data_IF_077448577835
#
_entry.id   IF_077448577835
#
_cell.length_a   1.000
_cell.length_b   1.000
_cell.length_c   1.000
_cell.angle_alpha   90.00
_cell.angle_beta   90.00
_cell.angle_gamma   90.00
#
_symmetry.space_group_name_H-M   'P 1'
#
loop_
_entity.id
_entity.type
_entity.pdbx_description
1 polymer ?
#
# COMPACT_ATOMS: atom_id res chain seq x y z
N UNK A 1 21.68 -10.96 0.99
CA UNK A 1 20.74 -11.08 -0.34
C UNK A 1 20.95 -10.92 -1.56
N UNK A 2 20.77 -10.86 -2.49
CA UNK A 2 21.43 -10.01 -3.78
C UNK A 2 20.14 -9.47 -4.28
N UNK A 3 20.21 -8.15 -4.30
CA UNK A 3 18.68 -7.02 -4.99
C UNK A 3 19.54 -6.47 -6.20
N UNK A 4 18.59 -6.05 -7.18
CA UNK A 4 18.70 -6.14 -8.40
C UNK A 4 19.20 -4.65 -8.09
N UNK A 5 19.83 -3.78 -8.67
CA UNK A 5 20.61 -2.52 -9.24
C UNK A 5 19.87 -1.66 -9.62
N UNK A 6 19.36 -0.56 -8.77
CA UNK A 6 18.09 0.03 -9.11
C UNK A 6 19.15 1.20 -9.83
N UNK A 7 20.33 1.49 -10.54
CA UNK A 7 21.18 2.20 -11.25
C UNK A 7 21.48 1.46 -12.69
N UNK A 8 20.93 0.39 -12.49
CA UNK A 8 20.57 -0.33 -14.08
C UNK A 8 19.16 0.19 -15.03
N UNK A 9 18.46 0.47 -14.10
CA UNK A 9 17.18 0.98 -14.60
C UNK A 9 16.84 2.43 -15.23
N UNK A 10 16.76 2.58 -16.25
CA UNK A 10 16.54 3.77 -17.03
C UNK A 10 15.21 4.12 -16.44
N UNK A 11 15.01 5.14 -15.28
CA UNK A 11 14.59 5.56 -14.83
C UNK A 11 13.93 6.69 -15.45
N UNK A 12 14.87 7.64 -16.23
CA UNK A 12 14.64 8.82 -16.91
C UNK A 12 13.63 8.38 -18.04
N UNK A 13 14.21 7.71 -19.22
CA UNK A 13 12.99 6.83 -20.08
C UNK A 13 11.82 6.05 -19.37
N UNK A 14 12.05 5.97 -18.58
CA UNK A 14 10.60 5.47 -18.04
C UNK A 14 9.59 6.46 -17.60
N UNK A 15 10.04 7.68 -16.98
CA UNK A 15 9.31 8.51 -16.85
C UNK A 15 8.80 9.62 -17.75
N UNK A 16 9.55 9.71 -18.58
CA UNK A 16 9.02 9.97 -20.01
C UNK A 16 8.19 9.08 -20.51
N UNK A 17 8.53 7.97 -20.71
CA UNK A 17 7.16 6.80 -21.24
C UNK A 17 5.93 6.77 -20.56
N UNK A 18 6.04 7.30 -19.16
CA UNK A 18 4.69 7.31 -18.09
C UNK A 18 3.92 9.02 -18.58
N UNK A 19 4.67 9.78 -19.12
CA UNK A 19 4.38 11.36 -19.44
C UNK A 19 4.51 11.72 -18.06
N UNK A 20 5.83 11.47 -17.42
CA UNK A 20 5.41 12.46 -15.95
C UNK A 20 5.94 13.90 -16.00
N UNK A 21 6.87 14.35 -17.20
CA UNK A 21 7.15 15.58 -17.75
C UNK A 21 5.75 16.28 -18.14
N UNK A 22 4.68 15.77 -18.41
CA UNK A 22 3.73 16.45 -19.37
C UNK A 22 2.60 16.37 -18.28
N UNK A 23 2.55 15.79 -17.21
CA UNK A 23 1.86 15.89 -16.05
C UNK A 23 1.25 16.79 -15.23
N UNK A 24 0.17 17.22 -15.44
CA UNK A 24 -0.50 18.80 -15.07
C UNK A 24 -0.64 18.23 -13.30
N UNK A 25 0.47 18.44 -12.41
CA UNK A 25 0.11 18.97 -11.18
C UNK A 25 -0.42 19.78 -10.24
N UNK A 26 -1.10 21.00 -11.06
CA UNK A 26 -2.08 21.73 -10.41
C UNK A 26 -3.41 21.07 -10.40
N UNK A 27 -3.71 20.25 -11.52
CA UNK A 27 -5.13 19.98 -11.52
C UNK A 27 -4.88 18.75 -10.78
N UNK A 28 -3.87 17.61 -11.12
CA UNK A 28 -4.18 16.27 -10.55
C UNK A 28 -2.91 15.72 -9.47
N UNK A 29 -3.44 14.72 -8.93
CA UNK A 29 -2.40 14.09 -7.44
C UNK A 29 -1.89 12.69 -8.31
N UNK A 30 -0.52 12.68 -8.07
CA UNK A 30 0.01 11.30 -8.61
C UNK A 30 0.00 10.19 -7.32
N UNK A 31 -0.52 9.45 -7.78
CA UNK A 31 -0.98 8.02 -6.42
C UNK A 31 0.06 7.13 -7.01
N UNK A 32 0.99 6.83 -6.43
CA UNK A 32 2.13 5.78 -7.00
C UNK A 32 2.21 4.23 -5.91
N UNK A 33 1.69 3.14 -6.44
CA UNK A 33 1.49 1.94 -5.87
C UNK A 33 2.55 1.08 -5.76
N UNK A 34 3.15 1.01 -4.27
CA UNK A 34 4.31 0.08 -4.09
C UNK A 34 4.08 -1.38 -3.76
N UNK A 35 3.41 -2.51 -4.78
CA UNK A 35 3.40 -3.83 -4.43
C UNK A 35 4.55 -5.16 -3.95
N UNK A 36 4.14 -5.51 -3.66
CA UNK A 36 4.95 -6.92 -3.01
C UNK A 36 5.86 -6.40 -1.66
N UNK A 37 5.09 -5.69 -0.61
CA UNK A 37 5.44 -5.91 0.71
C UNK A 37 5.99 -6.73 1.48
N UNK A 38 6.55 -6.87 2.09
CA UNK A 38 7.58 -7.69 3.31
C UNK A 38 7.03 -8.66 3.15
N UNK A 39 6.21 -9.24 3.80
CA UNK A 39 5.57 -10.61 3.59
C UNK A 39 5.08 -11.26 2.54
N UNK A 40 4.56 -10.13 1.22
CA UNK A 40 4.06 -10.54 0.15
C UNK A 40 5.63 -10.92 -0.35
N UNK A 41 6.55 -10.14 -0.77
CA UNK A 41 7.47 -10.87 -1.46
C UNK A 41 8.13 -12.08 -0.76
N UNK A 42 8.15 -12.00 0.30
CA UNK A 42 8.45 -13.72 1.50
C UNK A 42 8.08 -15.00 0.23
N UNK A 43 6.54 -14.94 0.51
CA UNK A 43 5.99 -15.86 -0.01
C UNK A 43 5.48 -16.05 -1.48
N UNK A 44 6.15 -14.46 -2.06
CA UNK A 44 6.46 -14.44 -3.91
C UNK A 44 7.61 -15.60 -4.38
N UNK A 45 8.65 -15.18 -3.33
CA UNK A 45 9.90 -15.99 -3.58
C UNK A 45 10.17 -17.79 -3.17
N UNK A 46 9.38 -18.07 -1.90
CA UNK A 46 9.30 -19.66 -1.73
C UNK A 46 7.87 -20.04 -1.81
N UNK A 47 6.76 -19.38 -2.14
CA UNK A 47 5.61 -19.77 -1.59
C UNK A 47 4.78 -19.47 -0.61
N UNK A 48 3.51 -19.45 -0.50
CA UNK A 48 2.89 -19.28 0.88
C UNK A 48 2.84 -19.89 1.79
N UNK A 49 2.77 -21.38 1.71
CA UNK A 49 2.70 -22.11 3.05
C UNK A 49 4.67 -22.02 3.68
N UNK A 50 5.24 -22.34 2.95
CA UNK A 50 6.70 -21.99 3.33
C UNK A 50 6.97 -21.06 3.97
N UNK A 51 6.43 -19.93 3.33
CA UNK A 51 6.72 -18.50 4.46
C UNK A 51 6.25 -18.79 5.53
N UNK A 52 4.93 -19.42 5.63
CA UNK A 52 4.10 -18.83 7.10
C UNK A 52 5.20 -20.11 7.92
N UNK A 53 5.22 -21.34 7.65
CA UNK A 53 6.79 -22.22 8.66
C UNK A 53 7.86 -21.41 8.96
N UNK A 54 8.32 -20.84 7.64
CA UNK A 54 10.06 -19.69 8.00
C UNK A 54 9.90 -18.84 8.60
N UNK A 55 8.57 -18.41 9.13
CA UNK A 55 8.06 -16.81 10.30
C UNK A 55 8.39 -17.70 11.50
N UNK A 56 8.48 -19.14 11.85
CA UNK A 56 8.83 -19.90 12.99
C UNK A 56 9.53 -20.28 12.99
N UNK A 57 10.27 -21.39 12.15
CA UNK A 57 11.08 -22.13 11.98
C UNK A 57 12.45 -21.44 11.74
N UNK A 58 12.53 -20.32 10.66
CA UNK A 58 13.42 -19.31 10.51
C UNK A 58 13.36 -17.86 10.67
N UNK A 59 13.24 -18.20 12.15
CA UNK A 59 12.90 -16.40 12.26
C UNK A 59 14.09 -15.34 11.85
N UNK A 60 15.12 -15.55 12.37
CA UNK A 60 16.85 -14.92 12.32
C UNK A 60 16.89 -14.68 10.83
N UNK A 61 16.64 -15.49 10.21
CA UNK A 61 16.89 -15.04 8.58
C UNK A 61 15.69 -14.66 7.83
N UNK A 62 14.33 -15.06 8.42
CA UNK A 62 13.11 -13.75 8.23
C UNK A 62 13.13 -12.48 8.57
N UNK A 63 13.68 -12.04 9.26
CA UNK A 63 13.96 -11.15 10.20
C UNK A 63 14.91 -10.47 9.60
N UNK A 64 16.26 -10.86 9.28
CA UNK A 64 17.18 -10.04 8.50
C UNK A 64 17.01 -10.04 6.83
N UNK A 65 15.91 -10.85 6.57
CA UNK A 65 15.38 -10.37 4.86
C UNK A 65 14.67 -9.41 4.79
N UNK A 66 13.58 -9.31 6.09
CA UNK A 66 12.89 -8.09 5.88
C UNK A 66 13.22 -6.79 6.43
N UNK A 67 14.10 -6.54 6.76
CA UNK A 67 15.52 -5.50 7.20
C UNK A 67 16.03 -5.27 5.59
N UNK A 68 16.75 -6.31 5.15
CA UNK A 68 17.30 -6.04 4.02
C UNK A 68 16.37 -5.77 3.06
N UNK A 69 15.19 -5.94 3.12
CA UNK A 69 13.94 -5.61 2.13
C UNK A 69 13.58 -4.43 2.14
N UNK A 70 13.62 -4.17 3.83
CA UNK A 70 13.01 -2.20 3.77
C UNK A 70 14.54 -1.47 3.19
N UNK A 71 15.46 -1.94 4.11
CA UNK A 71 16.43 -0.86 2.82
C UNK A 71 16.23 -0.75 1.17
N UNK A 72 16.37 -1.83 0.57
CA UNK A 72 15.91 -1.61 -0.56
C UNK A 72 14.83 -1.24 -0.89
N UNK A 73 14.16 -1.10 0.14
CA UNK A 73 12.53 -0.52 -0.61
C UNK A 73 12.92 1.06 -0.24
N UNK A 74 13.31 1.48 0.61
CA UNK A 74 13.89 2.58 0.94
C UNK A 74 14.59 3.42 -0.29
N UNK A 75 15.58 2.86 -0.80
CA UNK A 75 16.02 3.07 -2.07
C UNK A 75 15.32 3.33 -3.38
N UNK A 76 14.63 2.27 -3.57
CA UNK A 76 13.49 2.39 -4.65
C UNK A 76 12.54 3.57 -4.45
N UNK A 77 12.23 4.00 -3.10
CA UNK A 77 11.02 4.97 -2.90
C UNK A 77 12.19 6.49 -3.15
N UNK A 78 13.72 6.12 -2.80
CA UNK A 78 14.42 7.34 -3.18
C UNK A 78 14.57 7.55 -4.99
N UNK A 79 14.48 6.35 -5.93
CA UNK A 79 14.58 6.61 -7.36
C UNK A 79 12.97 7.13 -7.85
N UNK A 80 11.89 6.81 -6.82
CA UNK A 80 10.22 7.03 -7.40
C UNK A 80 10.65 8.76 -6.90
N UNK A 81 10.74 8.80 -6.12
CA UNK A 81 10.42 10.46 -5.35
C UNK A 81 11.33 11.29 -6.30
N UNK A 82 12.44 11.10 -6.93
CA UNK A 82 13.22 12.04 -7.34
C UNK A 82 12.68 11.82 -8.69
N UNK A 83 12.28 10.65 -9.89
CA UNK A 83 12.21 10.51 -11.31
C UNK A 83 10.14 11.11 -11.25
N UNK A 84 9.61 10.12 -10.47
CA UNK A 84 8.24 10.34 -10.62
C UNK A 84 7.20 11.45 -9.74
N UNK A 85 8.15 12.20 -8.37
CA UNK A 85 7.69 12.76 -7.17
C UNK A 85 6.18 12.75 -7.00
N UNK A 86 5.37 11.44 -6.56
CA UNK A 86 4.32 11.15 -6.13
C UNK A 86 3.54 11.75 -5.34
N UNK A 87 2.45 12.65 -5.18
CA UNK A 87 2.10 12.97 -4.08
C UNK A 87 1.36 12.16 -2.76
N UNK A 88 0.72 10.86 -3.36
CA UNK A 88 0.37 9.78 -2.66
C UNK A 88 1.72 8.04 -3.08
N UNK A 89 2.20 7.66 -2.10
CA UNK A 89 2.28 6.18 -2.17
C UNK A 89 1.41 5.53 -1.10
N UNK A 90 0.79 4.62 -2.06
CA UNK A 90 0.55 3.45 -1.03
C UNK A 90 1.02 2.13 -1.00
N UNK A 91 1.77 2.06 -0.29
CA UNK A 91 2.19 0.30 0.00
C UNK A 91 1.41 -0.39 0.88
N UNK A 92 1.99 -1.56 -0.39
CA UNK A 92 1.09 -3.06 -0.15
C UNK A 92 1.42 -3.72 0.51
N UNK A 93 0.98 -4.49 1.71
CA UNK A 93 1.56 -5.74 2.16
C UNK A 93 0.64 -6.07 2.79
N UNK A 94 -0.16 -7.67 2.56
CA UNK A 94 -1.17 -8.06 2.68
C UNK A 94 -0.84 -9.04 3.98
N UNK A 95 -1.79 -8.72 4.95
CA UNK A 95 -1.15 -9.78 6.61
C UNK A 95 -2.89 -10.47 6.89
N UNK A 96 -3.92 -10.11 6.07
CA UNK A 96 -5.46 -10.64 6.52
C UNK A 96 -6.26 -12.03 5.59
N UNK A 97 -6.11 -12.75 6.43
CA UNK A 97 -7.60 -13.80 5.23
C UNK A 97 -9.04 -12.96 5.42
N UNK A 98 -10.07 -13.41 5.06
CA UNK A 98 -11.23 -13.00 5.35
C UNK A 98 -12.16 -13.18 6.55
N UNK A 99 -11.14 -13.87 8.20
CA UNK A 99 -11.28 -14.15 8.80
C UNK A 99 -10.90 -13.63 10.30
N UNK A 100 -9.41 -13.41 9.57
CA UNK A 100 -8.14 -12.79 10.35
C UNK A 100 -6.80 -12.85 10.38
N UNK A 101 -5.77 -12.10 10.67
CA UNK A 101 -4.85 -12.18 10.25
C UNK A 101 -3.91 -13.99 9.54
N UNK A 102 -2.97 -14.09 9.09
CA UNK A 102 -2.50 -14.84 8.50
C UNK A 102 -1.34 -15.74 9.66
N UNK A 103 -0.79 -14.85 10.58
CA UNK A 103 -0.24 -15.33 11.63
C UNK A 103 -0.23 -14.31 12.23
N UNK A 104 -0.15 -14.39 14.24
CA UNK A 104 -0.63 -14.20 14.95
C UNK A 104 -0.03 -12.41 15.07
N UNK A 105 -0.36 -11.84 15.74
CA UNK A 105 -0.17 -10.28 15.74
C UNK A 105 1.09 -9.89 16.24
N UNK A 106 2.05 -10.69 17.39
CA UNK A 106 3.08 -10.77 18.01
C UNK A 106 3.89 -11.46 16.98
N UNK A 107 4.12 -11.92 15.93
CA UNK A 107 5.22 -12.58 14.77
C UNK A 107 5.00 -10.96 13.78
N UNK A 108 3.47 -10.32 13.93
CA UNK A 108 3.90 -8.81 13.00
C UNK A 108 4.77 -8.02 13.76
N UNK A 109 4.29 -8.03 15.24
CA UNK A 109 5.07 -6.79 16.04
C UNK A 109 7.10 -6.78 15.93
N UNK A 110 7.23 -8.43 16.26
CA UNK A 110 8.40 -8.90 16.18
C UNK A 110 9.21 -8.69 15.13
N UNK A 111 8.50 -8.55 13.46
CA UNK A 111 9.02 -8.68 12.59
C UNK A 111 9.00 -8.08 11.34
N UNK A 112 7.76 -7.50 11.23
CA UNK A 112 7.35 -6.60 9.97
C UNK A 112 7.21 -5.05 10.69
N UNK A 113 6.22 -5.02 12.27
CA UNK A 113 5.89 -3.56 12.46
C UNK A 113 7.05 -2.60 12.45
N UNK A 114 8.78 -2.85 12.47
CA UNK A 114 9.76 -1.47 12.49
C UNK A 114 10.31 -1.63 11.29
N UNK A 115 10.57 -2.79 10.31
CA UNK A 115 10.92 -2.58 9.37
C UNK A 115 9.35 -1.86 8.11
N UNK A 116 8.45 -1.88 8.53
CA UNK A 116 7.24 -1.76 8.14
C UNK A 116 7.30 0.03 8.48
N UNK A 117 7.60 0.81 9.70
CA UNK A 117 7.70 1.76 10.20
C UNK A 117 9.01 2.35 9.60
N UNK A 118 10.28 1.90 9.38
CA UNK A 118 11.31 2.69 8.48
C UNK A 118 10.79 2.51 7.03
N UNK A 119 9.86 1.92 6.13
CA UNK A 119 9.58 2.54 4.86
C UNK A 119 8.78 3.58 5.42
N UNK A 120 7.51 3.45 5.84
CA UNK A 120 6.42 4.75 5.82
C UNK A 120 7.34 6.18 6.34
N UNK A 121 8.27 6.09 7.55
CA UNK A 121 9.11 7.29 7.92
C UNK A 121 10.14 7.54 6.86
N UNK A 122 10.52 7.06 5.95
CA UNK A 122 11.42 7.10 4.64
C UNK A 122 10.19 7.84 3.73
N UNK A 123 9.34 7.43 3.49
CA UNK A 123 7.92 8.13 2.67
C UNK A 123 7.74 9.40 2.96
N UNK A 124 6.89 9.19 4.29
CA UNK A 124 6.84 10.32 4.69
C UNK A 124 8.02 11.99 4.84
N UNK A 125 9.49 11.52 4.58
CA UNK A 125 10.37 12.20 5.26
C UNK A 125 10.83 12.85 3.69
N UNK A 126 10.47 12.30 2.50
CA UNK A 126 10.23 12.74 1.03
C UNK A 126 9.41 13.64 1.20
N UNK A 127 8.48 13.96 1.83
CA UNK A 127 7.10 15.23 1.83
C UNK A 127 5.57 14.46 1.03
N UNK A 128 6.07 12.67 1.57
CA UNK A 128 4.69 12.39 0.35
C UNK A 128 4.15 11.28 0.94
N UNK A 129 2.83 11.78 1.31
CA UNK A 129 1.43 11.22 1.80
C UNK A 129 1.84 9.50 2.15
N UNK A 130 1.83 9.02 2.81
CA UNK A 130 2.48 7.61 3.04
C UNK A 130 0.68 6.85 3.39
N UNK A 131 0.24 6.16 2.14
CA UNK A 131 -0.87 5.24 2.59
C UNK A 131 -0.17 3.32 2.45
N UNK A 132 -0.87 2.39 3.73
CA UNK A 132 -1.04 1.44 3.54
C UNK A 132 -1.79 0.34 3.34
N UNK A 133 -1.52 -0.30 2.24
CA UNK A 133 -2.71 -1.51 1.65
C UNK A 133 -2.41 -2.65 2.19
N UNK A 134 -3.56 -3.36 3.17
CA UNK A 134 -3.51 -4.78 3.36
C UNK A 134 -4.97 -5.74 3.45
N UNK A 135 -5.14 -6.24 2.40
CA UNK A 135 -6.28 -7.18 2.13
C UNK A 135 -6.51 -8.37 3.29
N UNK A 136 -7.48 -8.28 3.31
CA UNK A 136 -8.13 -9.17 4.73
C UNK A 136 -8.72 -8.55 6.00
N UNK A 137 -8.77 -9.00 7.02
CA UNK A 137 -9.22 -8.88 8.13
C UNK A 137 -8.02 -8.51 9.25
N UNK A 138 -7.40 -7.03 8.83
CA UNK A 138 -6.21 -6.52 10.14
C UNK A 138 -6.63 -5.72 11.59
N UNK A 139 -8.07 -5.99 11.40
CA UNK A 139 -8.56 -5.50 12.41
C UNK A 139 -7.81 -5.21 14.08
N UNK A 140 -6.85 -6.58 14.55
CA UNK A 140 -6.10 -6.63 15.54
C UNK A 140 -4.98 -5.42 15.06
N UNK A 141 -4.52 -5.15 14.14
CA UNK A 141 -3.56 -4.38 13.73
C UNK A 141 -3.27 -3.24 13.74
N UNK A 142 -4.91 -2.46 13.81
CA UNK A 142 -5.29 -0.97 13.20
C UNK A 142 -4.68 0.12 13.81
N UNK A 143 -5.19 -0.65 15.37
CA UNK A 143 -4.50 0.48 16.31
C UNK A 143 -3.23 0.70 16.53
N UNK A 144 -2.59 0.23 16.35
CA UNK A 144 -0.76 -0.01 16.58
C UNK A 144 -0.27 0.49 15.14
N UNK A 145 -1.40 0.50 13.57
CA UNK A 145 -0.89 0.95 12.63
C UNK A 145 -0.89 2.21 12.86
N UNK A 146 -1.87 3.32 12.98
CA UNK A 146 -2.79 4.37 13.22
C UNK A 146 -1.84 4.62 14.51
N UNK A 147 -1.11 4.49 15.25
CA UNK A 147 -0.34 4.76 17.02
C UNK A 147 1.19 4.81 16.84
N UNK A 148 1.69 3.38 15.86
CA UNK A 148 3.15 3.10 16.01
C UNK A 148 3.57 3.31 14.48
N UNK A 149 3.15 2.77 13.40
CA UNK A 149 3.10 2.99 12.09
C UNK A 149 3.37 5.04 11.92
N UNK A 150 2.20 5.33 12.29
CA UNK A 150 2.18 6.53 11.87
C UNK A 150 1.57 6.66 10.81
N UNK A 151 0.85 6.34 10.03
CA UNK A 151 0.26 6.07 8.80
C UNK A 151 -0.49 6.88 8.33
N UNK A 152 -0.75 7.87 7.38
CA UNK A 152 -1.34 8.84 6.66
C UNK A 152 -3.03 8.07 6.41
N UNK A 153 -2.80 7.02 5.46
CA UNK A 153 -3.98 6.90 5.17
C UNK A 153 -4.05 5.03 5.36
N UNK A 154 -4.85 4.31 5.42
CA UNK A 154 -5.47 2.84 5.51
C UNK A 154 -6.45 2.89 4.42
N UNK A 155 -5.00 1.48 3.22
CA UNK A 155 -6.33 1.64 2.27
C UNK A 155 -6.85 -0.14 2.53
N UNK A 156 -7.70 -0.56 3.23
CA UNK A 156 -8.10 -1.61 3.72
C UNK A 156 -9.83 -1.97 3.17
N UNK A 157 -10.11 -3.24 3.51
CA UNK A 157 -11.25 -3.71 3.35
C UNK A 157 -12.65 -3.26 4.26
N UNK A 158 -13.72 -3.45 3.22
CA UNK A 158 -14.64 -2.98 4.71
C UNK A 158 -15.22 -4.01 5.81
N UNK A 159 -14.97 -5.12 5.78
CA UNK A 159 -14.67 -6.39 6.78
C UNK A 159 -14.29 -6.15 8.01
N UNK A 160 -13.25 -4.82 7.62
CA UNK A 160 -12.40 -4.35 8.96
C UNK A 160 -13.43 -3.62 10.03
N UNK A 161 -14.27 -3.20 9.78
CA UNK A 161 -15.70 -2.84 10.52
C UNK A 161 -14.66 -1.16 10.45
N UNK A 162 -14.92 -0.44 9.47
CA UNK A 162 -14.42 1.24 9.48
C UNK A 162 -15.48 1.63 10.29
N UNK A 163 -16.52 1.98 11.11
CA UNK A 163 -16.92 2.62 12.23
C UNK A 163 -16.02 2.17 13.31
N UNK A 164 -16.38 1.09 13.90
CA UNK A 164 -15.89 0.54 15.26
C UNK A 164 -13.95 1.14 15.10
N UNK A 165 -13.45 0.88 13.87
CA UNK A 165 -11.75 1.41 13.84
C UNK A 165 -11.75 2.66 13.67
N UNK A 166 -12.71 3.48 13.03
CA UNK A 166 -12.79 5.33 13.39
C UNK A 166 -12.66 5.51 14.86
N UNK A 167 -13.86 4.62 15.98
CA UNK A 167 -14.07 5.07 17.25
C UNK A 167 -12.30 4.75 17.90
N UNK A 168 -11.86 3.80 17.08
CA UNK A 168 -10.56 3.57 18.08
C UNK A 168 -9.62 4.70 17.78
N UNK A 169 -9.42 4.89 16.66
CA UNK A 169 -7.85 5.89 16.36
C UNK A 169 -8.57 7.26 16.07
N UNK A 170 -9.94 7.41 16.02
CA UNK A 170 -10.19 8.97 15.87
C UNK A 170 -9.75 9.29 14.34
N UNK A 171 -8.90 10.58 14.65
CA UNK A 171 -8.13 11.32 13.42
C UNK A 171 -6.42 10.80 13.04
N UNK A 172 -6.00 9.88 13.45
CA UNK A 172 -4.87 9.83 13.61
C UNK A 172 -4.51 9.56 11.72
N UNK A 173 -5.58 8.59 11.59
CA UNK A 173 -5.21 8.27 10.14
C UNK A 173 -6.55 8.01 9.04
N UNK A 174 -6.61 8.63 8.28
CA UNK A 174 -7.61 8.35 6.82
C UNK A 174 -7.79 7.34 6.30
N UNK A 175 -9.26 6.56 6.20
CA UNK A 175 -9.73 5.30 5.49
C UNK A 175 -10.06 5.31 4.69
N UNK A 176 -9.56 5.27 3.72
CA UNK A 176 -9.40 4.76 1.95
C UNK A 176 -10.27 3.73 1.86
N UNK A 177 -11.21 3.31 1.41
CA UNK A 177 -12.13 2.22 1.32
C UNK A 177 -12.75 1.90 0.43
N UNK A 178 -12.39 0.14 -0.49
CA UNK A 178 -12.59 0.40 -1.79
C UNK A 178 -14.45 0.02 -1.92
N UNK A 179 -14.87 0.04 -2.70
CA UNK A 179 -16.83 -1.03 -2.88
C UNK A 179 -16.00 -2.27 -2.85
N UNK A 180 -16.72 -3.18 -2.24
CA UNK A 180 -16.99 -4.50 -1.89
C UNK A 180 -17.27 -5.20 -3.05
N UNK A 181 -16.45 -5.51 -3.85
CA UNK A 181 -16.03 -6.10 -5.36
C UNK A 181 -16.80 -7.81 -4.90
N UNK A 182 -15.97 -8.11 -4.04
CA UNK A 182 -16.89 -9.70 -3.51
C UNK A 182 -18.03 -9.80 -3.52
N UNK A 183 -18.67 -8.67 -2.97
CA UNK A 183 -20.33 -8.66 -3.15
C UNK A 183 -20.77 -8.51 -4.07
N UNK A 184 -20.37 -7.09 -4.68
CA UNK A 184 -20.90 -6.10 -5.72
C UNK A 184 -21.24 -7.34 -7.02
N UNK A 185 -19.96 -8.11 -7.13
CA UNK A 185 -19.42 -9.16 -8.08
C UNK A 185 -18.51 -7.95 -9.25
N UNK A 186 -17.40 -8.81 -10.01
CA UNK A 186 -16.70 -7.93 -11.33
C UNK A 186 -17.88 -7.55 -11.91
N UNK A 187 -19.31 -7.56 -12.08
CA UNK A 187 -20.37 -7.39 -13.22
C UNK A 187 -21.24 -6.68 -12.48
N UNK A 188 -20.94 -5.80 -11.10
CA UNK A 188 -21.89 -4.78 -11.39
C UNK A 188 -22.74 -4.05 -11.64
N UNK A 189 -23.71 -4.26 -11.72
CA UNK A 189 -24.15 -3.40 -13.08
C UNK A 189 -24.34 -2.03 -13.01
N UNK A 190 -23.69 -1.12 -14.02
CA UNK A 190 -23.24 0.12 -14.13
C UNK A 190 -24.16 1.01 -13.75
N UNK A 191 -24.92 1.16 -13.05
CA UNK A 191 -25.94 1.59 -11.97
C UNK A 191 -25.21 1.74 -10.61
N UNK A 192 -24.51 1.01 -10.02
CA UNK A 192 -24.25 1.07 -8.79
C UNK A 192 -22.64 1.99 -8.47
N UNK A 193 -21.76 1.63 -9.73
CA UNK A 193 -20.54 2.76 -10.28
C UNK A 193 -20.71 4.19 -10.53
N UNK A 194 -21.66 4.47 -11.24
CA UNK A 194 -22.41 5.43 -11.82
C UNK A 194 -23.03 6.62 -10.64
N UNK A 195 -23.18 5.99 -9.83
CA UNK A 195 -24.24 7.01 -8.75
C UNK A 195 -22.81 7.68 -7.46
N UNK A 196 -21.30 7.64 -7.96
CA UNK A 196 -20.48 8.20 -7.24
C UNK A 196 -19.48 8.65 -8.11
N UNK A 197 -19.38 8.58 -9.11
CA UNK A 197 -18.54 9.13 -10.60
C UNK A 197 -19.58 10.02 -11.62
N UNK A 198 -20.87 10.52 -11.20
CA UNK A 198 -21.28 11.39 -11.33
C UNK A 198 -20.86 12.85 -11.33
N UNK A 199 -19.70 13.65 -11.67
CA UNK A 199 -19.26 14.97 -12.45
C UNK A 199 -18.29 14.02 -13.65
N UNK A 200 -18.72 14.09 -14.77
CA UNK A 200 -18.45 14.16 -15.93
C UNK A 200 -16.81 14.06 -15.99
N UNK A 201 -16.17 12.46 -16.74
CA UNK A 201 -15.20 12.43 -17.97
C UNK A 201 -15.65 11.24 -18.65
N UNK A 202 -15.82 11.66 -19.67
CA UNK A 202 -16.25 11.21 -21.22
C UNK A 202 -14.82 10.87 -21.30
N UNK A 203 -14.46 9.53 -21.86
CA UNK A 203 -13.07 9.05 -22.91
C UNK A 203 -12.33 9.09 -22.02
N UNK A 204 -11.79 7.31 -21.47
CA UNK A 204 -10.88 7.37 -21.61
C UNK A 204 -10.50 5.39 -21.14
N UNK A 205 -9.41 4.59 -22.35
CA UNK A 205 -9.66 3.15 -22.74
C UNK A 205 -8.69 2.76 -21.82
N UNK A 206 -9.67 1.38 -21.04
CA UNK A 206 -8.94 0.65 -20.26
C UNK A 206 -7.47 0.20 -20.09
N UNK A 207 -6.69 0.46 -18.77
CA UNK A 207 -5.87 -0.15 -18.19
C UNK A 207 -5.48 0.06 -16.90
N UNK A 208 -5.11 -0.81 -15.65
CA UNK A 208 -5.22 -0.88 -14.75
C UNK A 208 -5.54 0.40 -13.75
N UNK A 209 -7.03 0.72 -12.75
CA UNK A 209 -7.14 1.98 -12.67
C UNK A 209 -6.73 2.55 -11.45
N UNK A 210 -5.96 3.82 -11.74
CA UNK A 210 -5.72 5.09 -11.37
C UNK A 210 -6.94 5.36 -10.44
N UNK A 211 -6.93 5.56 -9.39
CA UNK A 211 -7.86 6.45 -8.14
C UNK A 211 -7.43 7.45 -8.04
N UNK A 212 -8.33 8.64 -9.00
CA UNK A 212 -8.56 10.19 -8.42
C UNK A 212 -9.45 10.01 -7.42
N UNK A 213 -9.07 10.14 -6.51
CA UNK A 213 -9.69 10.86 -4.96
C UNK A 213 -9.66 12.58 -4.92
N UNK A 214 -10.49 12.77 -5.74
CA UNK A 214 -10.91 14.34 -6.06
C UNK A 214 -11.05 14.95 -4.68
N UNK A 215 -10.17 15.49 -4.07
CA UNK A 215 -10.64 16.51 -2.85
C UNK A 215 -10.41 17.90 -3.23
N UNK A 216 -11.46 18.65 -4.14
CA UNK A 216 -11.36 19.83 -3.90
C UNK A 216 -11.63 20.67 -3.13
N UNK A 217 -11.21 21.79 -2.60
CA UNK A 217 -11.48 22.70 -2.03
C UNK A 217 -12.50 23.62 -2.45
N UNK A 218 -13.95 23.73 -1.84
CA UNK A 218 -14.47 25.12 -1.84
C UNK A 218 -13.89 26.45 -2.12
#
# INVERSE_FOLDING_TARGET
>A
MKFPDLDHFDWEQAAATDRIPEFNREENLLYQIISNGLFERLHALMGFEEALCALITDPEEVENFFWELADYKCRLIDKIAEYYRPDIICYHDDWGTQRGLFFSPEIWRRMIKEPTKKIVEHIQSRGIICELHSCGDIRALIPEIADDLGVDGLNIMKLNDIPAMKKLTGIKVVYNVYVDTQKEGAGGTGSSLLFLSNQKAEGYHWGWALILAYFGRN
#
